data_IF_562643281873
#
_entry.id   IF_562643281873
#
_cell.length_a   1.000
_cell.length_b   1.000
_cell.length_c   1.000
_cell.angle_alpha   90.00
_cell.angle_beta   90.00
_cell.angle_gamma   90.00
#
_symmetry.space_group_name_H-M   'P 1'
#
loop_
_entity.id
_entity.type
_entity.pdbx_description
1 polymer ?
#
# COMPACT_ATOMS: atom_id res chain seq x y z
N UNK A 1 -5.14 -8.95 -1.47
CA UNK A 1 -4.43 -8.26 -3.16
C UNK A 1 -4.41 -10.25 -3.62
N UNK A 2 -5.08 -9.97 -5.43
CA UNK A 2 -4.66 -11.24 -6.14
C UNK A 2 -3.66 -10.94 -7.09
N UNK A 3 -2.59 -12.08 -7.20
CA UNK A 3 -1.70 -12.27 -8.30
C UNK A 3 -1.88 -13.65 -8.74
N UNK A 4 -2.38 -13.04 -10.49
CA UNK A 4 -2.18 -13.57 -11.56
C UNK A 4 -0.79 -13.81 -11.83
N UNK A 5 -0.56 -15.37 -12.59
CA UNK A 5 0.25 -15.89 -13.46
C UNK A 5 0.16 -16.02 -15.05
N UNK A 6 0.59 -14.97 -16.13
CA UNK A 6 0.14 -15.45 -17.46
C UNK A 6 1.04 -15.89 -17.92
N UNK A 7 1.32 -17.20 -18.68
CA UNK A 7 2.10 -17.89 -19.51
C UNK A 7 2.42 -17.31 -20.39
N UNK A 8 3.46 -16.66 -21.20
CA UNK A 8 3.91 -16.25 -22.25
C UNK A 8 4.14 -17.00 -23.19
N UNK A 9 4.43 -18.29 -23.15
CA UNK A 9 4.56 -19.32 -24.42
C UNK A 9 3.49 -20.05 -23.83
N UNK A 10 2.33 -20.79 -24.83
CA UNK A 10 0.97 -21.76 -24.08
C UNK A 10 2.01 -23.34 -25.18
N UNK A 11 2.67 -23.50 -24.18
CA UNK A 11 2.39 -25.34 -24.69
C UNK A 11 1.47 -25.90 -24.19
N UNK A 12 0.67 -26.46 -24.57
CA UNK A 12 -0.22 -27.50 -24.41
C UNK A 12 -0.10 -28.72 -23.82
N UNK A 13 0.28 -28.43 -22.67
CA UNK A 13 0.62 -29.51 -21.31
C UNK A 13 -0.53 -29.25 -20.18
N UNK A 14 -1.29 -30.09 -20.22
CA UNK A 14 -2.07 -30.14 -18.93
C UNK A 14 -1.39 -29.66 -17.75
N UNK A 15 -2.11 -28.62 -17.51
CA UNK A 15 -1.96 -27.86 -15.73
C UNK A 15 -3.44 -28.05 -15.16
N UNK A 16 -3.63 -28.46 -13.60
CA UNK A 16 -4.24 -28.91 -13.26
C UNK A 16 -5.94 -28.58 -13.45
N UNK A 17 -6.59 -29.15 -14.04
CA UNK A 17 -8.03 -28.65 -14.55
C UNK A 17 -8.90 -29.21 -13.64
N UNK A 18 -9.73 -28.15 -12.62
CA UNK A 18 -11.11 -28.85 -12.24
C UNK A 18 -12.08 -27.53 -12.76
N UNK A 19 -12.56 -28.96 -13.94
CA UNK A 19 -14.03 -29.08 -14.70
C UNK A 19 -14.33 -28.12 -15.72
N UNK A 20 -14.15 -28.24 -17.04
CA UNK A 20 -14.37 -28.14 -18.14
C UNK A 20 -15.80 -28.09 -18.37
N UNK A 21 -16.48 -26.97 -19.05
CA UNK A 21 -17.83 -26.62 -20.03
C UNK A 21 -17.61 -26.08 -20.48
N UNK A 22 -17.53 -26.64 -22.00
CA UNK A 22 -17.41 -26.17 -23.66
C UNK A 22 -17.95 -25.26 -23.95
N UNK A 23 -17.22 -24.05 -24.42
CA UNK A 23 -17.98 -22.78 -25.34
C UNK A 23 -16.72 -22.61 -26.40
N UNK A 24 -16.65 -23.51 -27.85
CA UNK A 24 -16.05 -23.24 -28.87
C UNK A 24 -15.68 -21.51 -28.98
N UNK A 25 -14.42 -21.10 -29.60
CA UNK A 25 -14.14 -20.08 -30.20
C UNK A 25 -13.54 -18.87 -29.62
N UNK A 26 -12.78 -19.22 -28.11
CA UNK A 26 -11.56 -18.46 -27.91
C UNK A 26 -10.56 -19.62 -27.18
N UNK A 27 -9.25 -19.71 -27.51
CA UNK A 27 -8.31 -20.17 -26.32
C UNK A 27 -8.80 -19.47 -25.11
N UNK A 28 -9.64 -19.86 -24.03
CA UNK A 28 -9.92 -19.10 -22.83
C UNK A 28 -8.89 -19.85 -22.15
N UNK A 29 -8.09 -19.30 -21.79
CA UNK A 29 -7.50 -19.67 -20.32
C UNK A 29 -7.77 -19.00 -19.03
N UNK A 30 -8.09 -20.07 -18.35
CA UNK A 30 -8.27 -20.18 -16.76
C UNK A 30 -7.17 -19.94 -15.83
N UNK A 31 -6.87 -18.42 -15.13
CA UNK A 31 -6.33 -18.22 -14.11
C UNK A 31 -6.40 -18.68 -12.99
N UNK A 32 -5.98 -19.06 -12.23
CA UNK A 32 -5.97 -19.24 -10.67
C UNK A 32 -5.55 -18.32 -10.31
N UNK A 33 -6.00 -17.28 -9.29
CA UNK A 33 -5.07 -16.08 -8.49
C UNK A 33 -4.62 -17.15 -7.05
N UNK A 34 -3.51 -16.26 -7.17
CA UNK A 34 -2.12 -16.49 -5.66
C UNK A 34 -2.95 -15.58 -4.88
N UNK A 35 -3.54 -15.87 -3.69
CA UNK A 35 -3.73 -14.69 -2.88
C UNK A 35 -2.56 -14.45 -1.86
N UNK A 36 -1.92 -12.87 -1.98
CA UNK A 36 -0.92 -12.89 -1.47
C UNK A 36 -1.29 -12.83 -0.13
N UNK A 37 -2.63 -12.23 0.74
CA UNK A 37 -3.13 -11.90 1.53
C UNK A 37 -4.27 -11.66 1.46
N UNK A 38 -5.08 -12.27 2.92
CA UNK A 38 -6.85 -12.45 2.73
C UNK A 38 -7.48 -11.33 3.23
N UNK A 39 -6.76 -10.19 3.87
CA UNK A 39 -7.12 -8.72 4.76
C UNK A 39 -7.84 -8.17 3.64
N UNK A 40 -9.03 -7.02 4.23
CA UNK A 40 -9.80 -6.33 3.32
C UNK A 40 -9.53 -4.79 3.75
N UNK A 41 -9.90 -4.32 2.92
CA UNK A 41 -10.16 -2.51 3.29
C UNK A 41 -8.76 -1.85 2.64
N UNK A 42 -7.95 -2.64 1.42
CA UNK A 42 -6.48 -2.55 1.43
C UNK A 42 -6.62 -1.36 -0.06
N UNK A 43 -6.15 -0.12 0.15
CA UNK A 43 -5.96 0.43 -1.20
C UNK A 43 -4.76 1.44 -1.54
N UNK A 44 -4.60 2.20 -2.50
CA UNK A 44 -3.65 2.61 -3.13
C UNK A 44 -2.65 2.19 -2.70
N UNK A 45 -2.23 1.26 -3.57
CA UNK A 45 -0.89 0.12 -3.43
C UNK A 45 -0.05 0.47 -4.76
N UNK A 46 1.31 0.70 -3.76
CA UNK A 46 2.63 1.30 -4.17
C UNK A 46 3.55 0.44 -4.24
N UNK A 47 4.59 0.98 -5.04
CA UNK A 47 5.72 0.03 -4.74
C UNK A 47 7.26 1.13 -4.88
N UNK A 48 8.27 1.08 -4.90
CA UNK A 48 9.68 1.23 -5.60
C UNK A 48 9.19 1.46 -6.76
N UNK A 49 9.20 3.03 -7.52
CA UNK A 49 8.86 2.90 -9.16
C UNK A 49 10.22 2.15 -9.75
N UNK A 50 11.61 2.23 -9.62
CA UNK A 50 13.34 1.44 -9.81
C UNK A 50 13.12 0.32 -10.26
N UNK A 51 11.68 -0.09 -9.55
CA UNK A 51 10.99 -1.76 -9.89
C UNK A 51 10.17 -1.76 -10.73
N UNK A 52 9.52 -1.32 -11.20
CA UNK A 52 8.31 -0.93 -12.04
C UNK A 52 8.57 -2.45 -13.58
N UNK A 53 7.64 -3.40 -13.77
CA UNK A 53 8.38 -4.59 -14.44
C UNK A 53 9.03 -5.05 -14.64
N UNK A 54 10.01 -4.66 -13.07
CA UNK A 54 10.55 -5.91 -12.48
C UNK A 54 10.24 -7.13 -11.63
N UNK A 55 10.88 -8.01 -11.22
CA UNK A 55 10.70 -8.77 -9.95
C UNK A 55 11.06 -8.02 -8.59
N UNK A 56 9.84 -7.73 -7.78
CA UNK A 56 9.87 -6.75 -6.55
C UNK A 56 9.28 -7.45 -5.49
N UNK A 57 10.05 -7.70 -4.24
CA UNK A 57 9.50 -7.87 -2.90
C UNK A 57 8.14 -6.98 -2.01
N UNK A 58 8.30 -5.78 -1.91
CA UNK A 58 7.60 -4.71 -1.27
C UNK A 58 6.68 -3.97 -1.44
N UNK A 59 4.81 -4.17 -1.16
CA UNK A 59 3.91 -3.49 -1.56
C UNK A 59 3.77 -2.43 -0.25
N UNK A 60 3.46 -1.08 -0.68
CA UNK A 60 2.78 -0.40 0.33
C UNK A 60 1.52 0.44 -0.02
N UNK A 61 0.31 0.30 1.05
CA UNK A 61 -0.82 0.60 0.86
C UNK A 61 -1.43 1.41 2.20
N UNK A 62 -2.29 1.96 2.15
CA UNK A 62 -3.42 2.83 3.06
C UNK A 62 -4.27 1.54 3.36
N UNK A 63 -4.86 1.61 4.16
CA UNK A 63 -6.36 0.66 4.92
C UNK A 63 -6.96 1.90 5.31
N UNK A 64 -8.47 1.87 4.21
CA UNK A 64 -9.48 2.38 5.21
C UNK A 64 -10.50 2.14 5.84
N UNK A 65 -10.66 3.24 6.96
CA UNK A 65 -10.80 2.63 8.17
C UNK A 65 -12.37 3.44 8.44
N UNK A 66 -12.87 3.91 6.81
CA UNK A 66 -14.31 4.35 6.50
C UNK A 66 -15.21 3.68 7.32
N UNK A 67 -15.43 2.51 7.20
CA UNK A 67 -16.43 1.45 7.51
C UNK A 67 -15.68 0.34 8.32
N UNK A 68 -16.32 -0.25 9.16
CA UNK A 68 -16.26 -0.55 10.46
C UNK A 68 -15.83 -2.26 9.56
N UNK A 69 -16.84 -2.84 9.00
CA UNK A 69 -16.61 -3.71 7.97
C UNK A 69 -14.69 -3.64 7.43
N UNK A 70 -14.97 -2.17 6.59
CA UNK A 70 -13.41 -2.41 6.54
C UNK A 70 -12.55 -1.81 7.15
N UNK A 71 -12.36 -1.66 8.31
CA UNK A 71 -11.49 -1.29 9.65
C UNK A 71 -10.75 -2.41 9.91
N UNK A 72 -10.81 -3.83 9.56
CA UNK A 72 -10.18 -4.84 9.82
C UNK A 72 -9.13 -4.43 10.79
N UNK A 73 -8.08 -5.54 11.34
CA UNK A 73 -7.28 -4.94 12.36
C UNK A 73 -6.12 -3.77 11.63
N UNK A 74 -6.22 -3.47 10.57
CA UNK A 74 -5.43 -2.10 9.64
C UNK A 74 -6.35 -1.04 10.04
N UNK A 75 -7.03 -0.64 10.34
CA UNK A 75 -7.86 0.44 10.19
C UNK A 75 -7.32 1.75 10.00
N UNK A 76 -6.93 2.70 9.41
CA UNK A 76 -6.30 3.77 9.72
C UNK A 76 -4.25 3.83 9.45
N UNK A 77 -4.23 2.67 9.00
CA UNK A 77 -2.90 2.37 8.48
C UNK A 77 -2.38 2.69 7.45
N UNK A 78 -0.99 2.88 7.13
CA UNK A 78 -0.10 2.37 6.24
C UNK A 78 0.88 1.13 6.52
N UNK A 79 0.72 0.40 5.27
CA UNK A 79 1.19 -1.41 5.95
C UNK A 79 2.49 -1.18 4.74
N UNK A 80 3.24 -1.77 5.04
CA UNK A 80 4.32 -2.40 4.48
C UNK A 80 4.09 -4.33 4.29
N UNK A 81 3.63 -4.66 2.98
CA UNK A 81 3.60 -6.25 2.33
C UNK A 81 5.44 -6.62 1.94
N UNK A 82 5.87 -7.27 2.96
CA UNK A 82 6.77 -8.22 2.01
C UNK A 82 5.88 -9.30 1.45
N UNK A 83 5.94 -9.42 -0.14
CA UNK A 83 4.90 -10.87 -0.60
C UNK A 83 5.58 -11.97 -0.99
N UNK A 84 6.80 -11.98 -0.57
CA UNK A 84 7.48 -13.41 -0.52
C UNK A 84 7.34 -14.40 0.83
N UNK A 85 7.42 -13.44 2.28
CA UNK A 85 7.00 -13.98 3.30
C UNK A 85 5.96 -13.60 3.85
N UNK A 86 4.67 -12.88 2.86
CA UNK A 86 3.39 -12.53 3.92
C UNK A 86 3.43 -11.89 5.05
N UNK A 87 4.96 -11.04 5.12
CA UNK A 87 5.13 -10.50 6.71
C UNK A 87 4.63 -9.05 6.08
N UNK A 88 3.54 -8.58 7.02
CA UNK A 88 3.10 -7.26 7.06
C UNK A 88 3.40 -6.51 8.28
N UNK A 89 4.10 -5.03 7.63
CA UNK A 89 4.49 -4.47 9.51
C UNK A 89 3.70 -2.89 9.13
N UNK A 90 3.59 -1.92 10.06
CA UNK A 90 2.77 -0.59 9.73
C UNK A 90 2.89 0.19 10.49
N UNK A 91 2.66 1.32 10.15
CA UNK A 91 2.48 2.44 10.77
C UNK A 91 0.88 2.85 11.09
N UNK A 92 0.29 3.25 12.34
CA UNK A 92 -1.13 3.86 12.53
C UNK A 92 -0.88 5.28 13.10
N UNK A 93 -2.18 6.00 12.28
CA UNK A 93 -2.27 7.27 13.00
C UNK A 93 -2.51 7.49 15.08
N UNK A 94 -3.17 5.93 15.00
CA UNK A 94 -3.25 6.33 16.49
C UNK A 94 -4.89 7.05 16.56
N UNK A 95 -6.06 7.43 15.82
CA UNK A 95 -7.12 8.43 16.28
C UNK A 95 -8.07 7.79 14.87
N UNK A 96 -8.93 7.80 15.87
CA UNK A 96 -10.01 7.36 14.71
C UNK A 96 -10.79 8.33 13.59
N UNK A 97 -10.62 9.15 13.43
CA UNK A 97 -10.50 10.25 12.93
C UNK A 97 -9.51 10.75 11.84
N UNK A 98 -8.70 10.31 11.53
CA UNK A 98 -7.43 10.52 11.00
C UNK A 98 -7.27 9.36 9.65
N UNK A 99 -7.30 9.93 8.86
CA UNK A 99 -7.17 9.07 7.68
C UNK A 99 -6.35 9.41 6.65
N UNK A 100 -5.21 8.07 6.22
CA UNK A 100 -4.05 8.21 5.43
C UNK A 100 -4.72 8.07 3.66
N UNK A 101 -4.33 9.27 3.29
CA UNK A 101 -4.83 9.04 1.49
C UNK A 101 -4.02 7.91 0.75
N UNK A 102 -3.49 9.07 -0.45
CA UNK A 102 -2.28 8.10 -1.34
C UNK A 102 -0.87 8.34 -0.73
N UNK A 103 -0.44 7.01 -1.23
CA UNK A 103 1.41 6.78 -1.07
C UNK A 103 1.88 7.10 -1.87
N UNK A 104 2.92 7.93 -2.13
CA UNK A 104 4.29 8.49 -2.90
C UNK A 104 5.66 7.30 -2.00
N UNK A 105 5.77 6.41 -2.71
CA UNK A 105 7.30 6.18 -2.25
C UNK A 105 9.05 7.30 -3.10
N UNK A 106 9.52 7.80 -2.24
CA UNK A 106 10.53 8.28 -2.36
C UNK A 106 11.75 7.32 -2.16
N UNK A 107 12.52 6.87 -3.63
CA UNK A 107 13.95 6.28 -3.10
C UNK A 107 14.80 6.78 -2.57
N UNK A 108 15.57 6.53 -1.80
CA UNK A 108 17.01 6.69 -1.85
C UNK A 108 17.81 7.39 -2.88
N UNK A 109 18.46 8.04 -3.38
CA UNK A 109 19.12 8.29 -4.21
C UNK A 109 20.83 7.11 -4.65
N UNK A 110 21.10 7.07 -3.32
CA UNK A 110 22.09 6.57 -3.05
C UNK A 110 22.29 4.90 -2.38
N UNK A 111 20.46 4.36 -2.53
CA UNK A 111 20.01 3.35 -2.03
C UNK A 111 20.20 2.16 -2.69
N UNK A 112 20.43 0.34 -2.24
CA UNK A 112 20.51 -0.79 -2.38
C UNK A 112 19.77 -1.51 -2.62
N UNK A 113 18.52 -0.96 -1.74
CA UNK A 113 17.46 -1.98 -1.18
C UNK A 113 16.19 -1.60 -1.58
N UNK A 114 15.38 -2.63 -2.36
CA UNK A 114 13.74 -2.01 -2.91
C UNK A 114 13.24 -1.03 -1.98
N UNK A 115 13.93 -0.91 -0.13
CA UNK A 115 12.69 -0.77 0.73
C UNK A 115 13.74 0.50 1.14
N UNK A 116 14.68 1.00 0.45
CA UNK A 116 15.71 1.75 1.12
C UNK A 116 15.07 3.69 0.30
N UNK A 117 14.12 4.29 1.16
CA UNK A 117 13.62 5.29 0.77
C UNK A 117 12.46 5.52 1.78
N UNK A 118 11.95 6.77 1.53
CA UNK A 118 10.54 7.10 2.78
C UNK A 118 9.21 6.98 1.49
N UNK A 119 7.84 6.73 2.62
CA UNK A 119 6.86 6.61 2.18
C UNK A 119 6.27 8.00 3.19
N UNK A 120 5.45 9.05 1.93
CA UNK A 120 5.04 10.13 2.01
C UNK A 120 3.54 9.81 1.68
N UNK A 121 2.75 10.92 2.87
CA UNK A 121 1.07 10.24 2.93
C UNK A 121 0.40 11.79 3.79
N UNK A 122 -0.35 11.75 2.81
CA UNK A 122 -1.28 13.05 3.50
C UNK A 122 -2.64 12.11 4.73
N UNK A 123 -2.31 12.81 5.66
CA UNK A 123 -3.47 12.24 6.50
C UNK A 123 -4.78 13.42 6.72
N UNK A 124 -5.52 13.05 6.62
CA UNK A 124 -6.73 14.15 6.70
C UNK A 124 -7.83 13.98 8.07
N UNK A 125 -8.14 14.88 8.42
CA UNK A 125 -9.05 14.62 9.75
C UNK A 125 -10.20 14.61 9.34
N UNK A 126 -10.82 14.11 9.88
CA UNK A 126 -12.58 14.07 9.17
C UNK A 126 -13.49 13.87 10.44
N UNK A 127 -13.29 15.47 10.90
CA UNK A 127 -14.56 15.31 12.21
C UNK A 127 -15.60 16.43 11.51
N UNK A 128 -16.74 16.66 12.38
CA UNK A 128 -17.80 17.16 11.42
C UNK A 128 -17.26 19.01 11.87
N UNK A 129 -16.30 19.31 12.11
CA UNK A 129 -16.31 20.96 12.50
C UNK A 129 -15.33 21.30 12.01
N UNK A 130 -14.30 20.61 11.64
CA UNK A 130 -12.58 21.01 11.01
C UNK A 130 -12.00 20.18 10.30
N UNK A 131 -11.87 20.69 8.88
CA UNK A 131 -11.24 20.55 7.31
C UNK A 131 -9.59 20.37 7.97
N UNK A 132 -8.76 19.67 8.38
CA UNK A 132 -7.37 19.36 8.17
C UNK A 132 -6.34 18.29 8.21
N UNK A 133 -5.29 18.52 8.81
CA UNK A 133 -4.40 17.64 9.11
C UNK A 133 -2.87 17.51 8.55
N UNK A 134 -2.04 16.58 8.41
CA UNK A 134 -0.59 16.21 8.20
C UNK A 134 -0.46 16.20 6.70
N UNK A 135 0.85 16.28 6.62
CA UNK A 135 1.85 15.31 5.71
C UNK A 135 2.59 14.28 6.62
N UNK A 136 3.04 12.81 6.52
CA UNK A 136 3.95 12.12 7.36
C UNK A 136 4.72 11.78 6.30
N UNK A 137 5.50 11.47 6.87
CA UNK A 137 7.16 11.09 6.33
C UNK A 137 7.46 9.81 6.93
N UNK A 138 7.45 8.29 6.39
CA UNK A 138 7.96 7.17 7.26
C UNK A 138 8.92 6.63 6.28
N UNK A 139 9.68 6.05 7.24
CA UNK A 139 11.11 5.04 7.13
C UNK A 139 10.13 3.97 6.14
N UNK A 140 10.48 3.61 4.61
CA UNK A 140 9.91 2.81 4.25
C UNK A 140 10.18 1.40 4.59
N UNK A 141 11.81 1.02 5.02
CA UNK A 141 12.09 -0.41 6.04
C UNK A 141 11.64 -0.33 6.84
N UNK A 142 11.21 -0.46 7.93
CA UNK A 142 10.62 0.26 8.98
C UNK A 142 8.99 0.23 9.28
N UNK A 143 8.96 1.13 8.44
CA UNK A 143 7.31 2.30 8.71
C UNK A 143 7.96 2.69 9.89
N UNK A 144 8.76 3.36 10.58
CA UNK A 144 9.13 4.55 11.60
C UNK A 144 8.63 5.71 11.12
N UNK A 145 8.18 6.40 12.14
CA UNK A 145 8.05 7.93 11.40
C UNK A 145 9.32 8.47 11.51
N UNK A 146 9.50 9.34 10.60
CA UNK A 146 10.37 9.92 10.67
C UNK A 146 10.67 11.58 10.73
N UNK A 147 9.20 11.66 10.42
CA UNK A 147 8.43 13.59 11.05
C UNK A 147 7.22 13.80 9.82
N UNK A 148 6.80 14.87 10.71
CA UNK A 148 5.78 15.69 10.02
C UNK A 148 5.08 16.72 9.89
N UNK A 149 4.50 17.36 8.76
CA UNK A 149 4.76 18.63 8.36
C UNK A 149 3.12 19.13 8.59
N UNK A 150 2.78 20.22 9.04
CA UNK A 150 1.55 20.83 9.01
C UNK A 150 1.56 22.01 7.90
N UNK A 151 0.08 22.08 7.20
CA UNK A 151 -0.13 23.53 6.77
C UNK A 151 -0.08 24.10 7.76
N UNK A 152 0.33 24.90 7.35
CA UNK A 152 0.29 26.40 8.30
C UNK A 152 -0.99 27.50 8.23
N UNK A 153 -1.41 27.14 6.66
CA UNK A 153 -2.71 27.82 6.55
C UNK A 153 -3.69 27.08 6.85
N UNK A 154 -3.71 25.86 7.65
CA UNK A 154 -4.72 25.31 8.21
C UNK A 154 -5.02 25.77 9.83
N UNK A 155 -6.60 26.38 9.87
CA UNK A 155 -6.78 27.69 11.34
C UNK A 155 -6.63 26.75 12.74
N UNK A 156 -6.30 25.30 12.70
CA UNK A 156 -5.85 24.72 13.27
C UNK A 156 -4.53 23.75 13.83
N UNK A 157 -3.87 24.16 12.88
CA UNK A 157 -2.17 23.90 13.18
C UNK A 157 -1.54 24.65 14.38
N UNK A 158 -1.50 23.82 15.51
CA UNK A 158 -0.48 24.03 16.41
C UNK A 158 0.85 23.85 15.65
N UNK A 159 1.38 24.97 16.10
CA UNK A 159 3.06 24.39 15.19
C UNK A 159 4.01 23.45 15.70
N UNK A 160 4.28 22.53 14.71
CA UNK A 160 5.23 21.87 15.14
C UNK A 160 6.32 21.48 13.59
N UNK A 161 7.25 22.47 13.50
CA UNK A 161 7.64 22.84 13.02
C UNK A 161 9.24 22.25 13.74
N UNK A 162 9.79 20.82 13.07
CA UNK A 162 11.05 20.92 12.94
C UNK A 162 11.56 19.78 12.62
N UNK A 163 11.89 18.99 11.31
CA UNK A 163 13.53 19.06 10.98
C UNK A 163 12.88 18.26 9.32
N UNK A 164 14.31 19.56 8.53
CA UNK A 164 13.92 19.42 7.15
C UNK A 164 15.41 18.38 6.72
N UNK A 165 15.17 17.38 6.18
CA UNK A 165 15.61 17.04 5.52
C UNK A 165 16.57 17.48 4.63
N UNK A 166 18.54 17.21 4.73
CA UNK A 166 19.34 17.48 3.94
C UNK A 166 20.24 16.53 3.33
#
# INVERSE_FOLDING_TARGET
MMRFRLPLHFEQKEMNISTIRDVKSFKKVILSPKYLFRETGWNSPIMNPSYHFKNYQFLYMTHSGWNEALRGPYGNAVSKLDIESGRTIYWRTGDDYLYPSELHFVPNPHGRQEDDGVIITRVYLSNNRKFGGFTVYLNAQDMQEISRSNCEDDPYSKSVLNRYFM
#
